data_IF_480170766774
#
_entry.id   IF_480170766774
#
_cell.length_a   1.000
_cell.length_b   1.000
_cell.length_c   1.000
_cell.angle_alpha   90.00
_cell.angle_beta   90.00
_cell.angle_gamma   90.00
#
_symmetry.space_group_name_H-M   'P 1'
#
loop_
_entity.id
_entity.type
_entity.pdbx_description
1 polymer ?
#
# COMPACT_ATOMS: atom_id res chain seq x y z
N UNK A 1 -2.21 -11.61 -22.09
CA UNK A 1 -1.25 -10.59 -21.65
C UNK A 1 -0.48 -10.23 -21.11
N UNK A 2 0.71 -10.78 -20.72
CA UNK A 2 1.79 -10.84 -20.02
C UNK A 2 2.33 -9.87 -19.67
N UNK A 3 1.76 -9.15 -18.59
CA UNK A 3 2.19 -8.10 -17.67
C UNK A 3 3.69 -7.91 -17.29
N UNK A 4 4.69 -7.50 -18.10
CA UNK A 4 6.05 -7.40 -17.39
C UNK A 4 5.82 -6.78 -16.30
N UNK A 5 7.02 -7.63 -15.31
CA UNK A 5 7.30 -7.18 -14.22
C UNK A 5 7.74 -5.82 -14.44
N UNK A 6 7.55 -4.73 -13.57
CA UNK A 6 8.46 -3.51 -13.81
C UNK A 6 9.93 -4.08 -12.93
N UNK A 7 10.62 -3.41 -13.72
CA UNK A 7 11.82 -3.68 -13.20
C UNK A 7 11.98 -3.01 -11.92
N UNK A 8 11.71 -3.78 -10.95
CA UNK A 8 12.17 -2.52 -9.95
C UNK A 8 13.50 -2.50 -9.25
N UNK A 9 14.29 -1.83 -10.25
CA UNK A 9 15.62 -1.06 -9.70
C UNK A 9 15.46 -0.58 -8.91
N UNK A 10 16.25 -0.92 -7.86
CA UNK A 10 17.20 -0.93 -6.58
C UNK A 10 18.17 0.11 -7.00
N UNK A 11 17.91 1.53 -7.40
CA UNK A 11 18.36 2.41 -7.79
C UNK A 11 19.06 3.09 -6.60
N UNK A 12 19.23 2.49 -5.49
CA UNK A 12 19.32 3.06 -3.99
C UNK A 12 20.40 4.06 -3.86
N UNK A 13 21.18 5.02 -4.65
CA UNK A 13 21.77 5.56 -5.03
C UNK A 13 21.58 7.54 -4.45
N UNK A 14 20.28 7.34 -5.04
CA UNK A 14 19.54 8.64 -5.05
C UNK A 14 19.73 9.30 -3.80
N UNK A 15 20.17 10.13 -3.36
CA UNK A 15 19.98 11.10 -1.73
C UNK A 15 18.94 12.28 -1.96
N UNK A 16 17.78 12.49 -1.92
CA UNK A 16 17.19 13.71 -2.32
C UNK A 16 17.66 15.14 -1.27
N UNK A 17 17.91 14.56 -0.41
CA UNK A 17 18.14 16.12 0.81
C UNK A 17 19.81 16.11 0.34
N UNK A 18 20.20 15.75 -0.57
CA UNK A 18 21.45 16.23 -1.13
C UNK A 18 21.32 17.45 -2.39
N UNK A 19 20.20 17.16 -2.93
CA UNK A 19 19.64 17.78 -4.20
C UNK A 19 20.23 19.85 -3.37
N UNK A 20 21.17 20.37 -4.87
CA UNK A 20 21.02 21.43 -4.13
C UNK A 20 19.44 22.24 -4.12
N UNK A 21 19.56 23.55 -2.96
CA UNK A 21 18.11 24.23 -2.72
C UNK A 21 17.69 25.04 -4.30
N UNK A 22 16.38 24.64 -4.25
CA UNK A 22 15.66 24.94 -6.15
C UNK A 22 16.34 26.57 -6.26
N UNK A 23 15.77 27.49 -5.22
CA UNK A 23 16.63 28.63 -5.49
C UNK A 23 18.07 29.13 -5.66
N UNK A 24 18.95 28.32 -5.30
CA UNK A 24 20.31 28.65 -5.48
C UNK A 24 20.57 27.74 -6.95
N UNK A 25 19.85 27.08 -7.41
CA UNK A 25 19.97 26.04 -8.75
C UNK A 25 19.55 27.28 -9.41
N UNK A 26 18.01 27.19 -9.54
CA UNK A 26 17.39 28.76 -11.22
C UNK A 26 18.12 29.71 -10.91
N UNK A 27 18.70 30.28 -9.89
CA UNK A 27 19.76 31.24 -9.89
C UNK A 27 20.73 31.40 -10.40
N UNK A 28 21.42 30.54 -9.82
CA UNK A 28 22.72 30.01 -11.27
C UNK A 28 22.45 29.63 -12.77
N UNK A 29 21.49 29.20 -13.19
CA UNK A 29 21.22 28.74 -14.30
C UNK A 29 20.22 29.47 -14.80
N UNK A 30 19.31 30.59 -14.48
CA UNK A 30 18.84 31.19 -15.40
C UNK A 30 19.03 32.78 -14.90
N UNK A 31 19.83 33.13 -14.20
CA UNK A 31 20.38 34.14 -13.64
C UNK A 31 19.25 34.97 -13.06
N UNK A 32 18.99 36.42 -13.49
CA UNK A 32 18.51 37.29 -12.64
C UNK A 32 16.16 36.88 -12.84
N UNK A 33 15.81 35.58 -11.45
CA UNK A 33 14.36 35.76 -11.29
C UNK A 33 13.98 36.93 -10.94
N UNK A 34 11.96 36.98 -11.50
CA UNK A 34 11.48 37.68 -10.57
C UNK A 34 11.15 37.83 -9.62
N UNK A 35 10.25 38.65 -8.77
CA UNK A 35 9.77 38.50 -7.31
C UNK A 35 8.84 37.50 -7.11
N UNK A 36 9.36 36.71 -5.92
CA UNK A 36 8.45 35.71 -5.93
C UNK A 36 6.95 35.95 -5.68
N UNK A 37 5.70 34.97 -6.19
CA UNK A 37 4.72 34.50 -5.81
C UNK A 37 3.95 33.22 -5.65
N UNK A 38 3.50 33.59 -4.36
CA UNK A 38 3.75 31.95 -3.51
C UNK A 38 4.48 30.87 -3.84
N UNK A 39 5.59 31.44 -3.74
CA UNK A 39 6.83 30.43 -4.47
C UNK A 39 7.15 30.10 -5.66
N UNK A 40 6.74 30.49 -6.79
CA UNK A 40 6.54 30.55 -7.94
C UNK A 40 7.35 32.02 -8.36
N UNK A 41 8.19 31.49 -8.94
CA UNK A 41 9.13 32.65 -10.04
C UNK A 41 9.37 32.45 -11.35
N UNK A 42 9.69 33.55 -12.24
CA UNK A 42 9.99 33.44 -13.52
C UNK A 42 11.12 33.86 -13.75
N UNK A 43 11.57 33.50 -15.29
CA UNK A 43 13.19 34.27 -15.58
C UNK A 43 12.83 33.28 -17.09
N UNK A 44 14.23 33.69 -17.78
CA UNK A 44 14.20 33.45 -19.31
C UNK A 44 14.52 31.63 -19.30
N UNK A 45 13.46 31.12 -20.90
CA UNK A 45 13.44 29.64 -20.32
C UNK A 45 14.85 29.27 -21.22
N UNK A 46 15.55 28.31 -20.98
CA UNK A 46 16.94 28.07 -21.31
C UNK A 46 16.74 26.83 -22.63
N UNK A 47 15.38 26.81 -22.82
CA UNK A 47 15.16 25.65 -23.84
C UNK A 47 14.45 26.11 -25.18
N UNK A 48 14.24 27.55 -25.09
CA UNK A 48 13.45 28.34 -26.62
C UNK A 48 14.25 29.57 -26.09
N UNK A 49 14.23 30.52 -27.68
CA UNK A 49 14.75 31.58 -27.31
C UNK A 49 13.26 32.52 -27.51
N UNK A 50 12.72 33.11 -26.96
CA UNK A 50 11.84 34.43 -27.05
C UNK A 50 11.73 35.62 -26.87
N UNK A 51 11.52 36.53 -27.49
CA UNK A 51 11.66 37.82 -27.35
C UNK A 51 11.16 38.52 -26.00
N UNK A 52 9.95 37.72 -25.12
CA UNK A 52 8.92 38.04 -24.34
C UNK A 52 10.14 38.02 -22.88
N UNK A 53 11.19 37.20 -23.21
CA UNK A 53 12.03 36.94 -21.74
C UNK A 53 11.94 36.33 -20.88
N UNK A 54 10.38 36.39 -20.33
CA UNK A 54 10.13 35.84 -19.35
C UNK A 54 8.96 34.89 -19.06
N UNK A 55 9.08 34.05 -19.79
CA UNK A 55 8.24 32.20 -19.97
C UNK A 55 8.38 31.77 -18.99
N UNK A 56 9.33 31.19 -18.36
CA UNK A 56 9.40 30.10 -17.90
C UNK A 56 9.24 30.52 -16.55
N UNK A 57 8.36 29.48 -15.77
CA UNK A 57 7.84 29.58 -14.31
C UNK A 57 8.72 28.50 -13.32
N UNK A 58 9.18 28.77 -12.22
CA UNK A 58 9.86 27.82 -11.63
C UNK A 58 9.32 27.98 -10.15
N UNK A 59 8.86 26.89 -9.27
CA UNK A 59 8.67 26.34 -7.62
C UNK A 59 9.40 26.31 -7.25
N UNK A 60 9.93 27.56 -6.45
CA UNK A 60 11.08 27.68 -5.24
C UNK A 60 10.96 26.63 -3.58
N UNK A 61 9.34 26.72 -3.55
CA UNK A 61 9.35 25.87 -2.42
C UNK A 61 8.78 24.83 -2.67
N UNK A 62 8.19 23.97 -3.92
CA UNK A 62 7.97 23.18 -4.03
C UNK A 62 8.69 21.61 -5.01
N UNK A 63 10.24 21.92 -4.41
CA UNK A 63 11.04 21.07 -4.51
C UNK A 63 11.70 21.23 -6.42
N UNK A 64 11.80 22.44 -6.67
CA UNK A 64 11.86 22.99 -7.91
C UNK A 64 11.01 22.31 -9.53
N UNK A 65 9.66 22.31 -8.80
CA UNK A 65 8.78 21.71 -10.28
C UNK A 65 9.15 23.31 -11.43
N UNK A 66 8.82 22.84 -12.52
CA UNK A 66 8.92 24.11 -13.81
C UNK A 66 8.06 23.67 -14.80
N UNK A 67 7.59 25.45 -15.11
CA UNK A 67 6.28 24.78 -16.35
C UNK A 67 7.35 26.26 -17.66
N UNK A 68 7.52 26.02 -18.75
CA UNK A 68 7.70 27.32 -19.72
C UNK A 68 5.79 27.72 -20.52
N UNK A 69 5.69 28.97 -20.36
CA UNK A 69 4.66 29.36 -21.34
C UNK A 69 4.27 29.17 -22.78
N UNK A 70 5.89 29.36 -22.83
CA UNK A 70 6.12 29.82 -24.49
C UNK A 70 6.47 28.26 -25.37
N UNK A 71 7.21 27.52 -24.33
CA UNK A 71 7.33 26.03 -25.34
C UNK A 71 6.58 25.02 -24.48
N UNK A 72 6.13 25.02 -23.67
CA UNK A 72 5.35 23.89 -23.08
C UNK A 72 6.55 23.15 -22.46
N UNK A 73 7.49 23.18 -22.60
CA UNK A 73 8.63 21.93 -21.47
C UNK A 73 8.08 22.36 -19.75
N UNK A 74 7.86 21.00 -19.01
CA UNK A 74 7.82 20.92 -18.00
C UNK A 74 8.72 19.66 -17.32
N UNK A 75 8.54 20.20 -16.30
CA UNK A 75 9.55 19.26 -14.80
C UNK A 75 8.97 19.02 -13.37
N UNK A 76 9.03 18.06 -13.03
CA UNK A 76 8.44 17.97 -11.32
C UNK A 76 9.30 18.47 -10.05
N UNK A 77 10.79 18.41 -10.82
CA UNK A 77 11.58 18.98 -9.78
C UNK A 77 13.10 19.41 -10.43
N UNK A 78 14.03 19.67 -9.79
CA UNK A 78 15.38 20.23 -10.22
C UNK A 78 16.01 19.07 -10.86
N UNK A 79 15.66 18.19 -11.56
CA UNK A 79 16.55 16.23 -11.82
C UNK A 79 15.73 16.36 -12.99
N UNK A 80 14.47 16.88 -13.06
CA UNK A 80 13.92 16.83 -14.71
C UNK A 80 14.32 17.75 -15.18
N UNK A 81 14.53 18.66 -14.41
CA UNK A 81 15.83 19.83 -15.64
C UNK A 81 16.62 19.66 -15.97
N UNK A 82 17.85 19.52 -15.27
CA UNK A 82 18.59 18.44 -15.61
C UNK A 82 19.01 17.59 -16.66
N UNK A 83 17.83 17.00 -16.23
CA UNK A 83 17.69 15.58 -17.40
C UNK A 83 17.19 15.80 -18.84
N UNK A 84 16.68 17.40 -19.12
CA UNK A 84 15.90 17.95 -20.26
C UNK A 84 17.25 19.01 -20.62
N UNK A 85 17.61 19.79 -19.46
CA UNK A 85 19.26 20.44 -20.31
C UNK A 85 20.25 19.89 -21.12
N UNK A 86 20.46 18.69 -20.20
CA UNK A 86 21.60 17.81 -20.65
C UNK A 86 21.12 16.59 -21.55
N UNK A 87 19.99 16.31 -21.33
CA UNK A 87 19.49 15.40 -22.45
C UNK A 87 19.94 13.47 -22.11
N UNK A 88 20.01 13.69 -20.38
CA UNK A 88 20.61 12.61 -19.78
C UNK A 88 19.43 11.58 -18.97
N UNK A 89 19.79 10.71 -18.33
CA UNK A 89 18.91 9.65 -17.90
C UNK A 89 18.83 10.32 -16.19
N UNK A 90 18.01 9.65 -15.60
CA UNK A 90 18.15 10.27 -14.16
C UNK A 90 18.85 10.10 -13.26
N UNK A 91 19.63 8.95 -13.30
CA UNK A 91 20.85 8.60 -12.71
C UNK A 91 22.44 9.93 -13.08
N UNK A 92 22.54 9.63 -14.10
CA UNK A 92 23.52 10.90 -14.94
C UNK A 92 22.91 12.36 -14.01
N UNK A 93 21.92 12.74 -14.30
CA UNK A 93 21.23 13.88 -13.42
C UNK A 93 21.25 14.09 -12.41
N UNK A 94 21.30 13.36 -11.54
CA UNK A 94 21.50 12.87 -9.93
C UNK A 94 23.07 12.92 -9.64
N UNK A 95 23.93 12.58 -10.40
CA UNK A 95 25.24 12.49 -10.05
C UNK A 95 25.74 14.26 -10.29
N UNK A 96 25.18 14.62 -11.71
CA UNK A 96 25.52 16.39 -11.60
C UNK A 96 25.16 17.29 -11.00
N UNK A 97 24.21 16.48 -10.08
CA UNK A 97 23.27 17.33 -8.86
C UNK A 97 23.94 17.29 -7.72
N UNK A 98 25.16 16.34 -7.71
CA UNK A 98 25.94 15.81 -6.32
C UNK A 98 24.50 14.75 -5.58
N UNK A 99 23.29 14.60 -5.99
CA UNK A 99 22.51 13.64 -5.44
C UNK A 99 22.94 12.34 -5.54
N UNK A 100 23.90 11.66 -6.07
CA UNK A 100 24.01 10.41 -6.50
C UNK A 100 25.24 9.72 -5.74
N UNK A 101 25.08 9.14 -4.34
CA UNK A 101 26.13 7.95 -3.26
C UNK A 101 26.14 6.69 -4.26
N UNK A 102 27.25 5.88 -4.53
CA UNK A 102 27.49 4.68 -4.57
C UNK A 102 27.13 4.10 -3.47
N UNK A 103 26.10 2.85 -2.74
CA UNK A 103 26.05 2.42 -2.05
C UNK A 103 27.15 1.14 -1.90
N UNK A 104 27.73 1.20 -1.16
CA UNK A 104 29.19 0.28 -0.78
C UNK A 104 28.41 -1.36 -0.87
N UNK A 105 29.30 -2.27 -0.91
CA UNK A 105 29.01 -3.22 -1.38
C UNK A 105 28.72 -3.83 0.36
N UNK A 106 29.25 -3.66 1.72
CA UNK A 106 28.32 -3.43 2.88
C UNK A 106 26.99 -3.09 3.24
N UNK A 107 26.63 -1.58 2.44
CA UNK A 107 25.34 -0.78 3.03
C UNK A 107 24.56 -2.08 1.98
N UNK A 108 24.93 -2.76 1.11
CA UNK A 108 23.86 -3.49 -0.17
C UNK A 108 23.50 -4.69 0.97
N UNK A 109 24.50 -5.09 1.24
CA UNK A 109 24.30 -6.61 2.37
C UNK A 109 22.92 -6.08 3.43
N UNK A 110 23.60 -5.27 4.29
CA UNK A 110 22.57 -4.30 5.25
C UNK A 110 21.44 -4.54 5.00
N UNK A 111 21.31 -3.45 3.72
CA UNK A 111 19.93 -3.25 3.00
C UNK A 111 19.32 -4.77 2.80
N UNK A 112 20.03 -5.54 2.58
CA UNK A 112 19.52 -6.81 1.92
C UNK A 112 18.62 -7.75 3.14
N UNK A 113 19.85 -7.53 4.17
CA UNK A 113 19.21 -8.38 5.36
C UNK A 113 18.13 -7.35 5.86
N UNK A 114 17.88 -5.98 5.95
CA UNK A 114 16.25 -5.31 6.44
C UNK A 114 14.95 -5.50 6.19
N UNK A 115 15.56 -5.86 4.26
CA UNK A 115 14.32 -6.19 3.73
C UNK A 115 14.08 -7.44 3.77
N UNK A 116 15.05 -8.49 3.90
CA UNK A 116 14.24 -9.99 4.29
C UNK A 116 13.62 -9.81 5.89
N UNK A 117 14.41 -9.06 6.75
CA UNK A 117 13.91 -9.07 8.14
C UNK A 117 12.23 -8.84 8.29
N UNK A 118 11.86 -7.34 7.32
CA UNK A 118 10.57 -6.98 7.01
C UNK A 118 10.06 -7.72 6.18
N UNK A 119 10.25 -8.30 4.88
CA UNK A 119 9.46 -9.89 4.25
C UNK A 119 8.92 -10.68 5.52
N UNK A 120 9.86 -11.20 6.43
CA UNK A 120 9.67 -12.23 7.19
C UNK A 120 8.23 -11.64 8.24
N UNK A 121 8.46 -10.50 8.78
CA UNK A 121 7.55 -10.05 9.40
C UNK A 121 6.28 -9.53 9.14
N UNK A 122 6.36 -9.69 7.90
CA UNK A 122 5.02 -9.63 7.16
C UNK A 122 4.52 -10.90 6.71
N UNK A 123 5.08 -11.36 6.13
CA UNK A 123 4.66 -12.97 6.35
C UNK A 123 4.13 -13.65 7.22
N UNK A 124 4.67 -13.75 8.48
CA UNK A 124 4.09 -14.37 9.48
C UNK A 124 3.03 -14.16 9.61
N UNK A 125 3.05 -11.85 9.91
CA UNK A 125 1.45 -11.23 10.17
C UNK A 125 0.26 -12.02 9.58
N UNK A 126 0.69 -12.20 8.08
CA UNK A 126 -0.11 -12.50 7.05
C UNK A 126 -0.65 -13.73 7.52
N UNK A 127 0.32 -15.11 7.77
CA UNK A 127 -0.01 -16.07 8.10
C UNK A 127 -0.48 -16.36 9.47
N UNK A 128 -1.08 -15.65 10.29
CA UNK A 128 -1.27 -15.01 11.84
C UNK A 128 -2.70 -15.10 11.46
N UNK A 129 -3.15 -13.97 10.23
CA UNK A 129 -4.64 -13.64 9.99
C UNK A 129 -5.31 -14.69 9.30
N UNK A 130 -4.64 -15.46 8.08
CA UNK A 130 -5.08 -16.48 7.35
C UNK A 130 -5.41 -17.40 8.29
N UNK A 131 -4.80 -18.03 8.99
CA UNK A 131 -4.64 -18.48 10.43
C UNK A 131 -6.19 -18.79 11.26
N UNK A 132 -5.86 -17.57 12.14
CA UNK A 132 -7.12 -16.49 12.42
C UNK A 132 -8.18 -17.12 11.53
N UNK A 133 -8.41 -16.30 10.47
CA UNK A 133 -9.23 -16.08 9.43
C UNK A 133 -9.93 -17.71 9.11
N UNK A 134 -9.46 -18.83 9.05
CA UNK A 134 -9.39 -19.86 8.64
C UNK A 134 -10.02 -20.60 9.92
N UNK A 135 -9.74 -20.54 10.91
CA UNK A 135 -10.41 -21.00 12.19
C UNK A 135 -11.34 -20.59 12.52
N UNK A 136 -11.93 -19.25 12.31
CA UNK A 136 -13.28 -18.74 12.37
C UNK A 136 -14.19 -19.10 11.51
N UNK A 137 -13.69 -19.33 10.29
CA UNK A 137 -14.62 -20.10 9.36
C UNK A 137 -14.82 -21.62 9.39
N UNK A 138 -14.10 -21.95 9.95
CA UNK A 138 -14.27 -23.23 10.20
C UNK A 138 -15.24 -23.54 11.98
N UNK A 139 -15.43 -22.90 12.77
CA UNK A 139 -15.95 -22.68 13.69
C UNK A 139 -17.48 -22.04 13.29
N UNK A 140 -17.40 -21.19 12.29
CA UNK A 140 -18.82 -21.00 11.95
C UNK A 140 -19.76 -21.69 11.04
N UNK A 141 -19.06 -22.93 9.95
CA UNK A 141 -19.43 -23.57 9.52
C UNK A 141 -19.74 -24.86 10.19
N UNK A 142 -19.11 -25.24 11.44
CA UNK A 142 -19.27 -26.00 12.34
C UNK A 142 -20.68 -25.92 13.15
N UNK A 143 -20.82 -24.53 13.59
CA UNK A 143 -22.30 -23.87 14.32
C UNK A 143 -23.22 -23.70 13.49
N UNK A 144 -23.35 -23.35 12.11
CA UNK A 144 -24.18 -24.02 10.53
C UNK A 144 -24.81 -25.24 10.59
N UNK A 145 -24.01 -26.11 10.68
CA UNK A 145 -24.34 -27.36 10.54
C UNK A 145 -25.22 -27.91 11.87
N UNK A 146 -24.56 -27.83 12.72
CA UNK A 146 -25.64 -28.11 14.23
C UNK A 146 -26.34 -27.04 14.19
N UNK A 147 -26.69 -26.24 13.82
CA UNK A 147 -28.15 -25.31 14.21
C UNK A 147 -28.58 -25.71 13.19
N UNK A 148 -28.45 -26.61 11.80
CA UNK A 148 -29.37 -26.78 10.99
C UNK A 148 -29.80 -28.32 11.40
N UNK A 149 -29.04 -28.99 12.08
CA UNK A 149 -29.46 -30.45 12.51
C UNK A 149 -30.41 -30.24 13.62
N UNK A 150 -30.36 -29.49 14.05
CA UNK A 150 -31.51 -28.94 15.57
C UNK A 150 -32.77 -28.64 14.75
N UNK A 151 -32.66 -27.47 13.73
CA UNK A 151 -34.17 -27.30 13.77
C UNK A 151 -34.13 -28.26 12.80
N UNK A 152 -33.20 -29.19 11.73
CA UNK A 152 -34.45 -30.23 10.84
C UNK A 152 -34.96 -31.58 11.86
N UNK A 153 -34.06 -31.57 12.87
CA UNK A 153 -34.54 -32.78 13.80
C UNK A 153 -36.22 -32.16 14.34
N UNK A 154 -36.21 -30.78 14.68
CA UNK A 154 -37.77 -30.37 14.97
C UNK A 154 -38.66 -30.12 13.85
N UNK A 155 -38.24 -30.27 12.77
CA UNK A 155 -39.14 -30.21 11.70
C UNK A 155 -39.81 -31.52 11.59
N UNK A 156 -38.57 -32.77 11.29
CA UNK A 156 -38.94 -34.16 11.22
C UNK A 156 -39.66 -34.31 12.30
N UNK A 157 -39.78 -34.21 13.56
CA UNK A 157 -40.45 -33.99 14.65
C UNK A 157 -42.35 -33.60 14.38
N UNK A 158 -42.51 -32.60 13.73
CA UNK A 158 -43.71 -32.44 13.23
C UNK A 158 -44.08 -32.50 12.29
N UNK A 159 -43.62 -33.33 11.21
CA UNK A 159 -43.74 -34.15 10.06
C UNK A 159 -44.57 -35.60 10.43
N UNK A 160 -43.56 -36.20 11.38
CA UNK A 160 -44.10 -37.63 11.83
C UNK A 160 -44.90 -38.19 13.19
N UNK A 161 -44.96 -36.64 14.56
CA UNK A 161 -45.40 -36.74 15.26
C UNK A 161 -44.88 -37.03 16.25
N UNK A 162 -45.35 -37.07 17.45
CA UNK A 162 -45.10 -36.98 18.73
C UNK A 162 -44.07 -38.46 19.31
N UNK A 163 -45.23 -39.45 18.94
CA UNK A 163 -45.13 -40.91 19.39
C UNK A 163 -44.33 -41.64 17.80
N UNK A 164 -43.52 -42.21 18.23
CA UNK A 164 -42.82 -43.55 17.24
C UNK A 164 -41.50 -43.94 17.36
N UNK A 165 -40.17 -44.65 16.69
CA UNK A 165 -39.65 -44.71 17.07
C UNK A 165 -38.56 -43.74 16.18
N UNK A 166 -39.32 -42.62 14.96
CA UNK A 166 -38.32 -41.64 14.38
C UNK A 166 -38.61 -40.65 15.54
N UNK A 167 -39.71 -40.54 15.78
CA UNK A 167 -39.81 -39.68 17.48
C UNK A 167 -38.81 -40.02 18.44
N UNK A 168 -38.90 -41.09 18.68
CA UNK A 168 -37.77 -41.33 19.60
C UNK A 168 -36.53 -40.81 19.73
N UNK A 169 -36.03 -41.22 18.19
CA UNK A 169 -34.90 -40.92 17.93
C UNK A 169 -35.08 -39.20 17.88
N UNK A 170 -35.32 -38.24 17.62
CA UNK A 170 -35.31 -37.01 17.16
C UNK A 170 -35.39 -36.56 18.41
N UNK A 171 -35.83 -36.83 19.78
CA UNK A 171 -36.04 -36.70 21.12
C UNK A 171 -34.91 -36.96 21.69
N UNK A 172 -34.32 -38.19 21.55
CA UNK A 172 -33.12 -38.23 22.30
C UNK A 172 -31.97 -37.49 21.45
N UNK A 173 -32.03 -37.24 20.20
CA UNK A 173 -30.92 -35.76 19.46
C UNK A 173 -30.88 -34.44 19.78
N UNK A 174 -32.36 -34.18 20.26
CA UNK A 174 -32.21 -32.78 20.11
C UNK A 174 -31.53 -31.97 21.10
N UNK A 175 -31.63 -32.68 22.40
CA UNK A 175 -30.89 -32.03 23.84
C UNK A 175 -29.32 -31.66 23.32
N UNK A 176 -28.75 -33.38 23.27
CA UNK A 176 -27.11 -33.01 23.14
C UNK A 176 -27.12 -32.49 22.34
N UNK A 177 -27.65 -31.96 20.84
CA UNK A 177 -27.71 -31.22 19.74
C UNK A 177 -27.81 -29.91 19.99
N UNK A 178 -28.50 -29.14 20.93
CA UNK A 178 -28.31 -27.91 21.83
C UNK A 178 -27.26 -27.82 22.20
N UNK A 179 -26.71 -29.02 23.02
CA UNK A 179 -25.82 -28.19 23.74
C UNK A 179 -24.13 -28.50 22.98
N UNK A 180 -24.39 -29.32 22.08
CA UNK A 180 -22.96 -28.78 20.68
C UNK A 180 -23.34 -27.53 20.48
N UNK A 181 -24.64 -27.02 19.84
CA UNK A 181 -24.87 -25.55 19.75
C UNK A 181 -24.43 -24.72 20.27
N UNK A 182 -24.33 -24.49 21.36
CA UNK A 182 -24.44 -23.70 22.40
C UNK A 182 -22.64 -23.62 22.60
N UNK A 183 -22.13 -24.49 22.67
CA UNK A 183 -20.35 -24.71 22.58
C UNK A 183 -19.58 -24.30 21.35
N UNK A 184 -20.38 -24.36 20.06
CA UNK A 184 -19.58 -24.24 18.55
C UNK A 184 -20.17 -22.38 18.68
N UNK A 185 -20.99 -21.98 19.11
CA UNK A 185 -21.36 -20.46 19.23
C UNK A 185 -20.63 -20.10 20.42
N UNK A 186 -20.46 -20.49 21.29
CA UNK A 186 -19.31 -19.59 22.12
C UNK A 186 -18.32 -19.50 22.00
N UNK A 187 -17.71 -21.04 21.11
CA UNK A 187 -16.42 -21.06 20.50
C UNK A 187 -16.16 -19.68 18.89
N UNK A 188 -17.24 -19.84 18.45
CA UNK A 188 -17.13 -18.71 17.45
C UNK A 188 -17.30 -17.38 17.44
N UNK A 189 -18.17 -17.18 18.98
CA UNK A 189 -18.14 -15.69 19.49
C UNK A 189 -16.85 -14.90 20.38
N UNK A 190 -16.11 -16.00 20.79
CA UNK A 190 -14.47 -15.80 20.95
C UNK A 190 -13.60 -15.65 19.46
N UNK A 191 -13.73 -16.57 18.90
CA UNK A 191 -12.97 -16.53 17.21
C UNK A 191 -13.44 -15.07 17.22
N UNK A 192 -14.43 -14.68 16.79
CA UNK A 192 -14.54 -13.42 16.58
C UNK A 192 -15.14 -12.38 16.74
N UNK A 193 -14.61 -12.20 18.01
CA UNK A 193 -14.77 -10.85 19.25
C UNK A 193 -16.01 -10.14 19.25
N UNK A 194 -17.02 -11.32 19.71
CA UNK A 194 -18.25 -11.16 19.81
C UNK A 194 -18.68 -11.16 21.10
N UNK A 195 -19.74 -10.55 21.44
CA UNK A 195 -20.21 -10.97 22.98
C UNK A 195 -20.65 -12.75 22.75
N UNK A 196 -20.31 -13.13 24.33
CA UNK A 196 -20.89 -14.43 24.17
C UNK A 196 -22.15 -14.56 24.99
N UNK A 197 -23.22 -15.60 24.40
CA UNK A 197 -24.07 -14.66 25.13
C UNK A 197 -24.14 -15.89 26.27
N UNK A 198 -23.61 -17.16 26.41
CA UNK A 198 -23.12 -18.19 27.70
C UNK A 198 -22.32 -17.73 28.37
N UNK A 199 -21.93 -16.59 28.74
CA UNK A 199 -20.78 -16.31 29.74
C UNK A 199 -21.43 -15.25 30.20
#
# INVERSE_FOLDING_TARGET
MKVSPRRNTSQSGFQRDLLPPARSFYERELGKLSRPSRGWVRGRCPFHDSRSGLSFSVNLDGGGGFYCFGCGVKGGDVVAFVQLRDRCGFVDACKILGAWKSVTPTERVEIARRQQERAWHRQREIEQKQTKRRERLKLRDELHTTVRIYYDLGALLREVGPVGTVAESCWSALPPTLDCWRLEESAYCKAAGLENPYE
#
